data_IF_151892829241
#
_entry.id   IF_151892829241
#
_cell.length_a   1.000
_cell.length_b   1.000
_cell.length_c   1.000
_cell.angle_alpha   90.00
_cell.angle_beta   90.00
_cell.angle_gamma   90.00
#
_symmetry.space_group_name_H-M   'P 1'
#
loop_
_entity.id
_entity.type
_entity.pdbx_description
1 polymer ?
#
# COMPACT_ATOMS: atom_id res chain seq x y z
N UNK A 1 11.93 18.54 20.10
CA UNK A 1 10.58 18.81 19.10
C UNK A 1 9.47 17.63 19.74
N UNK A 2 8.29 17.77 20.27
CA UNK A 2 7.39 17.49 20.76
C UNK A 2 6.85 16.45 20.23
N UNK A 3 6.31 15.47 21.10
CA UNK A 3 5.48 14.74 21.29
C UNK A 3 3.97 14.97 20.14
N UNK A 4 3.67 15.63 19.94
CA UNK A 4 2.26 16.50 19.84
C UNK A 4 2.90 16.62 18.00
N UNK A 5 3.65 17.28 17.49
CA UNK A 5 4.03 17.00 16.19
C UNK A 5 3.60 15.55 15.30
N UNK A 6 4.53 14.76 15.71
CA UNK A 6 4.52 12.92 15.44
C UNK A 6 3.11 12.89 15.43
N UNK A 7 2.41 12.83 16.30
CA UNK A 7 0.82 12.70 16.79
C UNK A 7 0.12 13.59 15.07
N UNK A 8 0.37 14.79 15.44
CA UNK A 8 -0.60 15.37 14.12
C UNK A 8 0.00 14.52 13.09
N UNK A 9 0.95 14.89 12.71
CA UNK A 9 1.74 14.03 10.93
C UNK A 9 0.80 12.45 10.68
N UNK A 10 1.00 11.88 11.76
CA UNK A 10 0.61 10.44 11.92
C UNK A 10 -0.72 10.29 11.36
N UNK A 11 -1.40 11.47 11.85
CA UNK A 11 -2.98 11.55 12.03
C UNK A 11 -3.20 12.23 10.89
N UNK A 12 -2.66 13.17 10.10
CA UNK A 12 -2.98 14.19 9.33
C UNK A 12 -2.82 13.56 7.92
N UNK A 13 -1.63 12.89 7.61
CA UNK A 13 -1.12 12.34 6.23
C UNK A 13 -1.87 11.35 5.90
N UNK A 14 -2.07 10.33 6.21
CA UNK A 14 -3.02 9.62 6.10
C UNK A 14 -4.92 9.78 5.62
N UNK A 15 -5.14 10.66 6.36
CA UNK A 15 -6.48 10.77 6.21
C UNK A 15 -6.46 11.58 4.96
N UNK A 16 -5.68 12.71 4.80
CA UNK A 16 -5.47 13.59 3.47
C UNK A 16 -5.01 12.53 2.16
N UNK A 17 -4.13 11.62 2.48
CA UNK A 17 -4.07 10.63 1.70
C UNK A 17 -5.21 10.18 0.82
N UNK A 18 -5.95 9.28 2.32
CA UNK A 18 -7.27 9.14 2.10
C UNK A 18 -8.39 9.43 0.94
N UNK A 19 -8.35 11.04 1.77
CA UNK A 19 -9.43 11.73 1.01
C UNK A 19 -8.79 11.95 -0.43
N UNK A 20 -7.85 11.81 -0.67
CA UNK A 20 -7.26 12.25 -2.03
C UNK A 20 -7.55 11.08 -2.91
N UNK A 21 -7.43 9.38 -2.56
CA UNK A 21 -7.61 8.27 -2.96
C UNK A 21 -9.34 7.90 -3.20
N UNK A 22 -9.96 8.70 -2.50
CA UNK A 22 -11.39 8.40 -2.60
C UNK A 22 -11.93 9.01 -3.86
N UNK A 23 -11.85 10.48 -4.17
CA UNK A 23 -11.98 11.52 -4.61
C UNK A 23 -11.57 11.09 -6.13
N UNK A 24 -10.31 10.61 -6.35
CA UNK A 24 -9.52 9.50 -7.78
C UNK A 24 -10.49 8.38 -7.75
N UNK A 25 -10.73 7.81 -7.09
CA UNK A 25 -11.39 6.49 -7.47
C UNK A 25 -12.95 6.80 -7.82
N UNK A 26 -13.68 8.12 -7.04
CA UNK A 26 -15.23 8.34 -7.46
C UNK A 26 -15.05 8.90 -9.34
N UNK A 27 -14.03 9.71 -9.35
CA UNK A 27 -13.79 10.25 -10.48
C UNK A 27 -13.61 9.14 -11.29
N UNK A 28 -12.86 7.96 -11.58
CA UNK A 28 -13.12 6.53 -11.95
C UNK A 28 -14.17 6.39 -12.13
N UNK A 29 -15.04 5.83 -10.94
CA UNK A 29 -16.69 5.41 -11.43
C UNK A 29 -17.01 6.17 -12.13
N UNK A 30 -17.48 7.11 -11.59
CA UNK A 30 -18.01 8.62 -12.47
C UNK A 30 -17.91 8.52 -14.13
N UNK A 31 -16.24 8.59 -14.87
CA UNK A 31 -16.01 8.37 -15.90
C UNK A 31 -16.40 6.76 -16.52
N UNK A 32 -16.23 5.66 -15.48
CA UNK A 32 -17.13 5.02 -16.50
C UNK A 32 -18.43 4.28 -16.61
N UNK A 33 -18.99 5.24 -15.51
CA UNK A 33 -20.26 5.65 -15.49
C UNK A 33 -21.09 6.53 -16.78
N UNK A 34 -20.29 7.61 -17.35
CA UNK A 34 -20.42 8.39 -18.69
C UNK A 34 -20.21 6.99 -19.60
N UNK A 35 -19.00 6.69 -19.82
CA UNK A 35 -18.95 5.57 -21.44
C UNK A 35 -20.05 4.46 -20.92
N UNK A 36 -20.89 4.25 -20.13
CA UNK A 36 -21.81 3.05 -19.92
C UNK A 36 -20.72 1.59 -20.00
N UNK A 37 -19.59 1.62 -19.54
CA UNK A 37 -18.64 0.50 -19.40
C UNK A 37 -19.25 -0.58 -18.15
N UNK A 38 -19.10 -1.38 -18.43
CA UNK A 38 -19.20 -2.76 -17.01
C UNK A 38 -17.88 -2.44 -16.13
N UNK A 39 -18.42 -3.08 -15.05
CA UNK A 39 -17.78 -2.88 -13.99
C UNK A 39 -16.45 -4.14 -14.54
N UNK A 40 -15.09 -3.56 -14.58
CA UNK A 40 -14.03 -4.89 -15.02
C UNK A 40 -14.14 -4.80 -13.89
N UNK A 41 -13.27 -6.32 -13.26
CA UNK A 41 -12.26 -6.85 -12.68
C UNK A 41 -11.09 -6.30 -11.78
N UNK A 42 -10.64 -5.55 -12.37
CA UNK A 42 -9.21 -4.45 -11.85
C UNK A 42 -10.44 -3.48 -10.92
N UNK A 43 -11.82 -2.89 -11.40
CA UNK A 43 -12.45 -1.92 -10.75
C UNK A 43 -12.70 -2.35 -9.00
N UNK A 44 -13.62 -3.71 -9.06
CA UNK A 44 -13.75 -4.34 -8.16
C UNK A 44 -12.41 -4.41 -6.75
N UNK A 45 -11.64 -5.08 -7.54
CA UNK A 45 -10.01 -5.19 -7.02
C UNK A 45 -10.15 -3.65 -6.01
N UNK A 46 -9.49 -2.76 -7.02
CA UNK A 46 -9.20 -1.37 -6.68
C UNK A 46 -10.22 -0.75 -5.12
N UNK A 47 -12.03 -0.85 -5.20
CA UNK A 47 -12.31 -0.65 -4.58
C UNK A 47 -12.10 -1.78 -3.12
N UNK A 48 -11.84 -2.68 -3.39
CA UNK A 48 -11.65 -3.98 -1.95
C UNK A 48 -10.00 -3.32 -1.60
N UNK A 49 -8.90 -3.10 -1.91
CA UNK A 49 -7.59 -2.37 -1.70
C UNK A 49 -8.11 -1.12 -1.07
N UNK A 50 -8.92 -0.23 -1.39
CA UNK A 50 -8.81 1.15 -0.87
C UNK A 50 -10.39 0.83 0.11
N UNK A 51 -10.80 0.04 0.54
CA UNK A 51 -11.65 -0.13 2.06
C UNK A 51 -10.86 -1.04 2.71
N UNK A 52 -9.56 -1.49 2.26
CA UNK A 52 -8.72 -2.32 3.44
C UNK A 52 -8.11 -0.79 3.66
N UNK A 53 -7.52 0.03 2.85
CA UNK A 53 -6.76 1.00 3.29
C UNK A 53 -7.57 2.26 4.28
N UNK A 54 -8.84 2.05 4.26
CA UNK A 54 -9.57 2.72 5.41
C UNK A 54 -9.10 2.04 6.74
N UNK A 55 -8.85 0.75 7.10
CA UNK A 55 -8.51 -0.24 7.71
C UNK A 55 -6.90 0.41 9.00
N UNK A 56 -6.23 0.63 7.43
CA UNK A 56 -4.58 1.21 7.91
C UNK A 56 -4.92 2.06 8.60
N UNK A 57 -5.89 3.12 7.70
CA UNK A 57 -6.03 4.77 8.46
C UNK A 57 -6.23 4.51 9.79
N UNK A 58 -7.52 3.90 10.35
CA UNK A 58 -8.03 4.10 11.19
C UNK A 58 -7.12 3.51 12.43
N UNK A 59 -6.52 2.17 11.92
CA UNK A 59 -5.27 1.55 13.20
C UNK A 59 -4.52 2.78 13.30
N UNK A 60 -4.00 3.46 11.87
CA UNK A 60 -3.19 4.57 12.26
C UNK A 60 -2.74 5.74 13.40
N UNK A 61 -4.01 5.85 13.56
CA UNK A 61 -4.93 7.32 13.93
C UNK A 61 -5.50 6.73 15.45
N UNK A 62 -5.64 5.64 16.00
CA UNK A 62 -5.82 4.75 17.34
C UNK A 62 -4.57 4.95 18.16
N UNK A 63 -3.32 4.29 17.07
CA UNK A 63 -2.16 4.14 17.43
C UNK A 63 -1.22 5.25 18.36
N UNK A 64 -1.72 6.54 16.93
CA UNK A 64 -1.50 7.44 17.03
C UNK A 64 -2.12 8.70 18.10
N UNK A 65 -3.28 8.21 18.61
CA UNK A 65 -3.96 8.61 19.48
C UNK A 65 -3.71 8.04 21.18
N UNK A 66 -3.28 6.94 21.01
CA UNK A 66 -2.78 5.92 22.48
C UNK A 66 -0.95 6.11 22.81
N UNK A 67 -0.44 7.23 22.63
CA UNK A 67 0.59 7.16 23.13
C UNK A 67 1.96 8.16 22.09
N UNK A 68 2.14 6.70 20.57
CA UNK A 68 2.70 7.39 19.63
C UNK A 68 3.15 9.03 19.96
N UNK A 69 4.21 9.39 20.57
CA UNK A 69 5.05 10.36 20.50
C UNK A 69 5.79 10.61 21.82
N UNK A 70 5.47 9.40 22.57
CA UNK A 70 6.27 9.76 24.57
C UNK A 70 7.17 8.20 24.12
N UNK A 71 8.58 8.48 24.28
CA UNK A 71 9.74 7.49 24.40
C UNK A 71 9.07 5.95 24.99
N UNK A 72 9.13 5.13 23.75
CA UNK A 72 8.32 3.65 23.94
C UNK A 72 8.71 3.27 25.44
N UNK A 73 9.80 3.87 26.30
CA UNK A 73 10.29 3.33 27.23
C UNK A 73 9.64 4.26 28.33
N UNK A 74 8.99 5.08 28.52
CA UNK A 74 8.16 5.70 29.25
C UNK A 74 6.55 5.71 29.03
N UNK A 75 5.77 4.87 27.85
CA UNK A 75 4.77 4.57 28.24
C UNK A 75 4.24 3.97 29.01
N UNK A 76 3.37 3.67 29.99
CA UNK A 76 2.45 2.56 31.16
C UNK A 76 2.56 1.68 29.98
N UNK A 77 2.76 0.01 30.73
CA UNK A 77 2.90 -1.05 30.34
C UNK A 77 1.73 -1.51 29.95
N UNK A 78 0.85 -1.00 30.59
CA UNK A 78 -0.85 -0.93 30.05
C UNK A 78 -0.75 -0.84 29.06
N UNK A 79 -0.51 0.77 28.19
CA UNK A 79 -0.50 0.37 26.71
C UNK A 79 0.57 0.47 25.75
N UNK A 80 1.02 -0.32 26.06
CA UNK A 80 2.03 -0.86 25.24
C UNK A 80 2.06 -2.21 24.69
N UNK A 81 1.01 -3.10 24.69
CA UNK A 81 0.68 -4.08 24.22
C UNK A 81 -0.70 -3.83 23.31
N UNK A 82 -0.90 -2.87 23.66
CA UNK A 82 -2.33 -2.31 22.36
C UNK A 82 -1.85 -1.87 21.46
N UNK A 83 -0.55 -0.69 21.21
CA UNK A 83 0.01 0.24 20.39
C UNK A 83 0.73 -0.69 19.82
N UNK A 84 0.91 -1.75 20.25
CA UNK A 84 2.02 -3.06 19.44
C UNK A 84 0.90 -3.80 18.02
N UNK A 85 -0.16 -4.00 18.88
CA UNK A 85 -1.34 -4.65 17.83
C UNK A 85 -1.86 -3.84 17.38
N UNK A 86 -2.07 -2.82 17.53
CA UNK A 86 -2.57 -1.79 16.23
C UNK A 86 -1.28 -1.57 14.79
N UNK A 87 -0.25 -1.71 15.53
CA UNK A 87 0.71 -1.57 14.23
C UNK A 87 1.08 -3.03 13.55
N UNK A 88 0.74 -4.13 14.16
CA UNK A 88 1.10 -5.40 14.34
C UNK A 88 -0.11 -5.28 13.11
N UNK A 89 -1.50 -5.08 12.97
CA UNK A 89 -2.69 -4.87 12.11
C UNK A 89 -2.91 -3.96 10.92
N UNK A 90 -1.89 -2.74 11.45
CA UNK A 90 -1.65 -1.85 10.53
C UNK A 90 -0.92 -2.66 9.29
N UNK A 91 0.18 -3.08 9.30
CA UNK A 91 0.97 -3.78 8.58
C UNK A 91 0.38 -4.67 7.91
N UNK A 92 -0.34 -5.47 8.65
CA UNK A 92 -0.74 -6.43 7.60
C UNK A 92 -2.55 -5.67 6.84
N UNK A 93 -3.07 -5.21 7.25
CA UNK A 93 -3.55 -4.43 5.78
C UNK A 93 -3.00 -3.50 5.38
N UNK A 94 -1.95 -3.31 5.66
CA UNK A 94 -1.37 -2.08 4.42
C UNK A 94 -0.25 -3.21 3.96
N UNK A 95 -0.02 -4.09 3.57
CA UNK A 95 0.25 -5.39 2.92
C UNK A 95 -0.67 -5.64 2.23
N UNK A 96 -2.02 -6.03 2.51
CA UNK A 96 -3.44 -6.95 1.59
C UNK A 96 -3.83 -5.33 0.56
N UNK A 97 -3.87 -4.28 1.45
CA UNK A 97 -4.06 -2.88 0.57
C UNK A 97 -3.50 -2.58 -0.81
N UNK A 98 -1.76 -2.84 -0.82
CA UNK A 98 -1.01 -2.70 -2.01
C UNK A 98 -0.94 -3.83 -2.58
N UNK A 99 -1.29 -5.24 -2.45
CA UNK A 99 -1.66 -6.40 -3.41
C UNK A 99 -2.70 -5.70 -3.85
N UNK A 100 -3.73 -5.38 -3.60
CA UNK A 100 -5.46 -5.46 -4.29
C UNK A 100 -4.80 -4.57 -4.86
N UNK A 101 -4.59 -3.29 -4.64
CA UNK A 101 -3.75 -2.06 -5.45
C UNK A 101 -3.55 -2.34 -6.86
N UNK A 102 -2.03 -3.10 -6.46
CA UNK A 102 -1.21 -3.20 -7.39
C UNK A 102 -1.60 -4.31 -8.51
N UNK A 103 -2.63 -5.75 -8.20
CA UNK A 103 -3.30 -6.31 -8.98
C UNK A 103 -4.05 -5.68 -9.80
N UNK A 104 -4.91 -4.68 -9.53
CA UNK A 104 -5.47 -4.04 -9.95
C UNK A 104 -5.33 -3.25 -10.93
N UNK A 105 -4.21 -2.45 -11.14
CA UNK A 105 -3.25 -1.71 -11.45
C UNK A 105 -2.57 -2.32 -12.71
N UNK A 106 -2.29 -3.36 -12.15
CA UNK A 106 -1.48 -4.86 -13.18
C UNK A 106 -2.44 -5.17 -14.44
N UNK A 107 -3.80 -5.67 -13.98
CA UNK A 107 -4.53 -5.74 -14.97
C UNK A 107 -5.25 -5.28 -15.91
N UNK A 108 -5.26 -3.66 -14.88
CA UNK A 108 -5.83 -2.44 -16.16
C UNK A 108 -4.56 -2.80 -17.31
N UNK A 109 -3.12 -2.72 -16.92
CA UNK A 109 -2.33 -2.61 -17.92
C UNK A 109 -2.03 -3.28 -18.82
N UNK A 110 -2.55 -4.79 -18.39
CA UNK A 110 -2.78 -5.99 -19.17
C UNK A 110 -3.50 -6.12 -20.42
N UNK A 111 -4.58 -5.11 -19.77
CA UNK A 111 -5.58 -4.86 -21.02
C UNK A 111 -5.55 -4.28 -21.99
N UNK A 112 -4.99 -3.42 -21.69
CA UNK A 112 -4.32 -1.69 -22.04
C UNK A 112 -3.25 -2.40 -23.22
N UNK A 113 -2.32 -3.37 -23.06
CA UNK A 113 -1.33 -3.74 -23.63
C UNK A 113 -1.37 -5.26 -24.23
N UNK A 114 -2.59 -5.17 -24.03
CA UNK A 114 -3.05 -7.20 -24.47
C UNK A 114 -2.38 -7.33 -26.14
N UNK A 115 -2.60 -6.13 -26.86
CA UNK A 115 -2.36 -6.01 -28.43
C UNK A 115 -0.79 -6.39 -28.72
N UNK A 116 0.40 -6.31 -27.52
CA UNK A 116 1.64 -6.99 -27.40
C UNK A 116 2.58 -8.09 -27.30
N UNK A 117 2.74 -8.45 -27.42
CA UNK A 117 3.11 -10.03 -27.11
C UNK A 117 4.41 -10.24 -25.96
N UNK A 118 5.12 -9.09 -25.98
CA UNK A 118 6.40 -9.03 -25.43
C UNK A 118 5.73 -8.25 -23.86
N UNK A 119 4.85 -7.33 -23.72
CA UNK A 119 4.22 -6.68 -22.68
C UNK A 119 3.06 -7.69 -21.78
N UNK A 120 2.49 -8.61 -23.16
CA UNK A 120 1.95 -9.62 -22.46
C UNK A 120 2.57 -10.36 -20.89
N UNK A 121 3.98 -10.81 -21.36
CA UNK A 121 4.92 -11.61 -20.35
C UNK A 121 4.97 -11.07 -19.31
N UNK A 122 5.63 -9.53 -19.34
CA UNK A 122 5.90 -8.32 -18.13
C UNK A 122 5.05 -8.29 -17.49
N UNK A 123 3.55 -8.08 -17.83
CA UNK A 123 2.60 -7.40 -17.26
C UNK A 123 2.04 -8.95 -16.13
N UNK A 124 2.31 -10.04 -16.54
CA UNK A 124 2.41 -11.32 -16.14
C UNK A 124 3.13 -11.58 -14.90
N UNK A 125 4.43 -11.93 -15.35
CA UNK A 125 5.21 -11.78 -14.43
C UNK A 125 5.39 -10.49 -13.44
N UNK A 126 4.98 -9.35 -13.24
CA UNK A 126 4.23 -8.58 -12.20
C UNK A 126 3.16 -9.08 -11.80
N UNK A 127 2.41 -9.21 -11.97
CA UNK A 127 0.87 -9.80 -11.52
C UNK A 127 1.66 -11.23 -10.58
N UNK A 128 2.40 -11.68 -10.91
CA UNK A 128 2.80 -13.37 -9.80
C UNK A 128 3.64 -12.69 -9.28
N UNK A 129 4.65 -11.28 -9.21
CA UNK A 129 5.27 -10.97 -8.50
C UNK A 129 4.76 -10.37 -6.89
N UNK A 130 3.51 -9.94 -7.66
CA UNK A 130 2.84 -8.89 -6.85
C UNK A 130 2.25 -10.13 -5.36
N UNK A 131 1.73 -11.45 -5.65
CA UNK A 131 1.34 -12.19 -5.05
C UNK A 131 2.22 -12.64 -4.31
N UNK A 132 2.91 -12.89 -4.45
CA UNK A 132 4.00 -13.46 -4.27
C UNK A 132 4.93 -12.90 -3.10
N UNK A 133 5.35 -11.55 -3.40
CA UNK A 133 5.76 -10.53 -2.36
C UNK A 133 4.11 -10.16 -1.32
N UNK A 134 3.14 -10.49 -1.49
CA UNK A 134 2.15 -10.59 -0.91
C UNK A 134 1.76 -11.33 0.15
N UNK A 135 2.43 -12.92 -0.43
CA UNK A 135 1.85 -14.24 0.48
C UNK A 135 3.32 -13.99 1.80
N UNK A 136 4.45 -13.98 0.94
CA UNK A 136 5.61 -13.58 1.70
C UNK A 136 5.25 -12.31 3.15
N UNK A 137 5.03 -11.18 2.29
CA UNK A 137 4.92 -9.86 3.77
C UNK A 137 4.22 -10.64 4.83
N UNK A 138 2.64 -11.62 4.29
CA UNK A 138 1.71 -11.63 5.39
C UNK A 138 2.07 -12.72 6.09
N UNK A 139 2.53 -13.96 5.45
CA UNK A 139 3.73 -15.09 6.39
C UNK A 139 4.17 -14.39 7.47
N UNK A 140 5.58 -13.88 6.75
CA UNK A 140 6.41 -13.44 7.85
C UNK A 140 5.56 -12.65 8.97
N UNK A 141 4.81 -11.57 8.47
CA UNK A 141 4.02 -10.57 9.71
C UNK A 141 3.62 -11.54 10.69
N UNK A 142 2.67 -12.41 10.17
CA UNK A 142 1.96 -13.18 11.30
C UNK A 142 2.85 -14.05 12.08
N UNK A 143 4.46 -14.82 11.44
CA UNK A 143 4.96 -15.61 11.93
C UNK A 143 6.16 -15.01 12.38
N UNK A 144 6.32 -13.82 13.08
CA UNK A 144 7.06 -13.15 13.20
C UNK A 144 7.55 -13.23 14.85
N UNK A 145 6.62 -13.87 15.36
CA UNK A 145 6.78 -14.58 17.13
C UNK A 145 6.30 -16.08 16.91
N UNK A 146 6.63 -16.75 17.77
CA UNK A 146 5.89 -17.63 17.94
C UNK A 146 5.97 -18.09 19.27
N UNK A 147 4.95 -18.17 19.63
CA UNK A 147 3.51 -17.88 19.05
C UNK A 147 3.29 -16.61 19.03
N UNK A 148 2.36 -16.14 17.94
CA UNK A 148 2.21 -14.59 17.06
C UNK A 148 1.53 -13.68 18.63
N UNK A 149 0.99 -14.39 19.59
CA UNK A 149 0.71 -13.39 20.66
C UNK A 149 1.70 -13.06 21.40
N UNK A 150 3.03 -13.54 21.28
CA UNK A 150 4.12 -13.08 21.97
C UNK A 150 4.38 -11.63 21.35
N UNK A 151 4.20 -10.93 19.90
CA UNK A 151 4.62 -10.26 20.25
C UNK A 151 3.84 -8.72 20.77
N UNK A 152 2.22 -9.01 20.90
CA UNK A 152 1.76 -8.01 21.62
C UNK A 152 1.67 -8.28 23.31
N UNK A 153 1.79 -9.28 24.09
CA UNK A 153 1.98 -10.08 25.16
C UNK A 153 3.56 -10.68 25.49
N UNK A 154 4.56 -10.11 25.53
CA UNK A 154 5.75 -10.59 25.66
C UNK A 154 5.60 -11.17 27.04
N UNK A 155 5.05 -10.58 28.21
CA UNK A 155 5.19 -11.06 29.71
C UNK A 155 4.25 -12.50 30.12
N UNK A 156 3.45 -12.26 29.00
CA UNK A 156 2.21 -13.29 29.72
C UNK A 156 2.21 -15.12 28.62
N UNK A 157 3.45 -14.70 27.63
CA UNK A 157 3.77 -15.79 27.04
C UNK A 157 5.21 -16.28 26.48
N UNK A 158 5.45 -17.63 27.01
CA UNK A 158 6.67 -17.84 26.72
C UNK A 158 7.39 -18.21 25.71
N UNK A 159 7.96 -17.54 24.86
CA UNK A 159 8.09 -17.48 22.61
C UNK A 159 9.46 -16.72 22.54
N UNK A 160 9.64 -16.56 21.26
CA UNK A 160 10.81 -16.11 20.60
C UNK A 160 10.21 -15.50 19.53
N UNK A 161 10.93 -14.23 19.35
CA UNK A 161 10.44 -13.64 18.09
C UNK A 161 12.08 -13.16 17.19
N UNK A 162 11.50 -13.57 15.30
CA UNK A 162 12.38 -13.70 14.84
C UNK A 162 13.80 -12.40 14.93
N UNK A 163 14.87 -12.37 15.07
CA UNK A 163 16.19 -11.12 14.73
C UNK A 163 16.02 -10.79 13.83
N UNK A 164 15.94 -9.12 13.58
CA UNK A 164 15.82 -8.66 11.97
C UNK A 164 14.67 -8.57 11.64
N UNK A 165 14.05 -8.29 12.35
CA UNK A 165 12.31 -7.89 11.70
C UNK A 165 12.49 -6.36 11.12
N UNK A 166 13.36 -5.58 11.41
CA UNK A 166 13.28 -3.92 10.98
C UNK A 166 13.65 -4.33 9.94
N UNK A 167 15.29 -5.02 9.55
CA UNK A 167 15.72 -5.09 8.45
C UNK A 167 14.91 -5.87 7.03
N UNK A 168 14.28 -6.60 7.63
CA UNK A 168 13.22 -7.51 6.89
C UNK A 168 12.04 -6.69 6.53
N UNK A 169 11.15 -5.99 6.98
CA UNK A 169 10.37 -5.34 6.79
C UNK A 169 10.73 -3.68 5.84
N UNK A 170 12.17 -3.42 6.14
CA UNK A 170 12.62 -2.25 5.23
C UNK A 170 13.03 -2.52 4.20
N UNK A 171 13.44 -4.23 4.00
CA UNK A 171 13.42 -4.49 2.20
C UNK A 171 12.30 -4.89 1.62
N UNK A 172 11.44 -5.35 2.16
CA UNK A 172 9.70 -5.53 1.83
C UNK A 172 9.00 -4.34 1.12
N UNK A 173 9.63 -3.01 1.95
CA UNK A 173 9.02 -1.90 1.48
C UNK A 173 9.44 -1.63 0.54
N UNK A 174 11.26 -1.43 0.32
CA UNK A 174 11.88 -1.35 -0.39
C UNK A 174 11.45 -1.84 -1.93
N UNK A 175 10.81 -3.35 -1.67
CA UNK A 175 11.12 -4.28 -2.77
C UNK A 175 9.48 -3.18 -3.63
N UNK A 176 8.45 -3.16 -2.69
CA UNK A 176 7.09 -2.70 -2.54
C UNK A 176 7.62 -1.34 -3.92
N UNK A 177 8.24 -0.45 -3.05
CA UNK A 177 8.64 1.01 -3.74
C UNK A 177 9.52 0.34 -4.92
N UNK A 178 9.98 -0.22 -5.46
CA UNK A 178 10.86 -0.59 -6.68
C UNK A 178 9.86 -0.68 -7.75
N UNK A 179 8.90 -1.96 -6.97
CA UNK A 179 7.60 -2.23 -7.81
C UNK A 179 6.42 -0.90 -8.01
N UNK A 180 6.02 -0.23 -7.56
CA UNK A 180 5.85 0.76 -7.65
C UNK A 180 6.57 2.07 -8.77
N UNK A 181 7.60 1.84 -8.66
CA UNK A 181 8.97 2.72 -9.95
C UNK A 181 8.73 1.97 -11.21
N UNK A 182 8.32 0.37 -10.88
CA UNK A 182 8.70 0.17 -12.60
C UNK A 182 7.04 -0.10 -13.09
N UNK A 183 6.15 -0.39 -12.22
CA UNK A 183 4.33 -0.22 -12.83
C UNK A 183 4.50 1.11 -13.39
N UNK A 184 4.83 2.17 -12.49
CA UNK A 184 5.24 3.95 -13.39
C UNK A 184 5.50 3.68 -14.57
N UNK A 185 6.88 3.20 -14.49
CA UNK A 185 7.32 3.39 -15.85
C UNK A 185 7.09 2.83 -16.76
N UNK A 186 6.35 1.73 -16.66
CA UNK A 186 5.95 0.81 -17.93
C UNK A 186 5.07 1.27 -18.57
N UNK A 187 4.03 1.68 -18.64
CA UNK A 187 3.00 2.61 -19.22
C UNK A 187 3.48 4.00 -20.11
N UNK A 188 4.23 4.62 -19.43
CA UNK A 188 4.88 5.78 -20.40
C UNK A 188 6.00 5.26 -21.55
N UNK A 189 6.65 4.32 -21.17
CA UNK A 189 7.78 3.33 -22.24
C UNK A 189 6.74 2.72 -23.04
N UNK A 190 5.65 2.60 -23.11
CA UNK A 190 4.61 1.60 -23.67
C UNK A 190 3.91 2.94 -24.72
N UNK A 191 3.51 3.66 -23.85
CA UNK A 191 2.82 5.17 -24.53
C UNK A 191 3.69 5.82 -25.57
N UNK A 192 4.99 5.66 -25.41
CA UNK A 192 5.87 6.57 -25.84
C UNK A 192 6.27 5.82 -27.09
N UNK A 193 6.11 4.57 -27.36
CA UNK A 193 6.81 3.72 -28.40
C UNK A 193 4.80 3.68 -29.26
N UNK A 194 4.07 3.56 -28.76
CA UNK A 194 2.69 3.59 -29.58
C UNK A 194 1.85 5.04 -29.94
N UNK A 195 1.61 4.78 -31.51
CA UNK A 195 1.47 5.93 -31.95
C UNK A 195 -0.49 6.27 -31.53
N UNK A 196 -0.50 6.65 -29.84
CA UNK A 196 -1.62 7.00 -29.71
C UNK A 196 -2.16 8.65 -29.42
N UNK A 197 -3.36 8.88 -29.80
CA UNK A 197 -3.81 10.39 -30.18
C UNK A 197 -3.42 11.18 -28.64
N UNK A 198 -2.76 11.99 -28.87
CA UNK A 198 -2.33 13.04 -27.50
C UNK A 198 -3.00 13.51 -26.50
N UNK A 199 -4.19 13.21 -26.77
CA UNK A 199 -5.28 13.12 -25.28
C UNK A 199 -5.53 11.87 -24.56
N UNK A 200 -5.06 11.11 -25.03
CA UNK A 200 -5.09 9.62 -24.48
C UNK A 200 -3.55 9.68 -23.80
N UNK A 201 -2.72 10.38 -24.44
CA UNK A 201 -1.19 10.57 -23.85
C UNK A 201 -0.77 11.61 -22.79
N UNK A 202 -1.84 12.40 -22.55
CA UNK A 202 -1.83 13.45 -21.71
C UNK A 202 -2.17 12.61 -20.21
N UNK A 203 -3.23 12.02 -20.30
CA UNK A 203 -4.23 11.16 -19.47
C UNK A 203 -3.41 10.37 -18.40
N UNK A 204 -2.62 9.62 -19.53
CA UNK A 204 -1.85 8.33 -18.73
C UNK A 204 -0.83 9.46 -17.95
N UNK A 205 0.05 10.07 -18.78
CA UNK A 205 1.00 10.78 -18.22
C UNK A 205 0.78 12.09 -17.12
N UNK A 206 -0.25 12.78 -16.94
CA UNK A 206 -0.54 13.19 -16.07
C UNK A 206 -0.99 11.83 -14.82
N UNK A 207 -1.91 11.11 -15.05
CA UNK A 207 -2.35 10.41 -13.37
C UNK A 207 -0.99 9.95 -12.83
N UNK A 208 0.17 9.90 -14.21
CA UNK A 208 1.54 9.22 -14.10
C UNK A 208 2.32 9.86 -13.21
N UNK A 209 2.58 10.92 -13.32
CA UNK A 209 3.29 12.20 -11.93
C UNK A 209 2.56 12.36 -11.21
N UNK A 210 1.28 12.28 -10.99
CA UNK A 210 0.60 12.11 -9.03
C UNK A 210 1.34 10.98 -8.53
N UNK A 211 1.23 9.74 -9.42
CA UNK A 211 1.49 8.70 -8.78
C UNK A 211 2.84 8.76 -8.26
N UNK A 212 3.87 9.30 -9.04
CA UNK A 212 5.52 9.67 -8.99
C UNK A 212 5.37 10.06 -7.29
N UNK A 213 4.88 11.86 -7.14
CA UNK A 213 5.31 12.36 -6.39
C UNK A 213 4.85 11.80 -4.81
N UNK A 214 3.80 10.95 -5.12
CA UNK A 214 3.10 9.93 -4.04
C UNK A 214 4.50 9.14 -3.56
N UNK A 215 5.30 8.52 -4.03
CA UNK A 215 6.45 7.73 -3.74
C UNK A 215 7.61 8.96 -3.36
N UNK A 216 7.94 9.86 -3.84
CA UNK A 216 8.90 11.00 -3.01
C UNK A 216 8.13 11.14 -1.88
N UNK A 217 6.60 11.78 -1.52
CA UNK A 217 6.22 11.73 0.06
C UNK A 217 6.56 10.25 0.61
N UNK A 218 6.41 9.44 0.43
CA UNK A 218 6.82 8.00 1.30
C UNK A 218 7.69 8.04 1.71
N UNK A 219 9.05 8.34 0.39
CA UNK A 219 10.13 8.01 1.06
C UNK A 219 10.71 9.42 2.21
N UNK A 220 9.96 10.33 2.20
CA UNK A 220 10.27 11.38 2.79
C UNK A 220 9.55 11.07 4.62
N UNK A 221 8.71 10.24 4.68
CA UNK A 221 8.16 9.62 5.57
C UNK A 221 8.79 8.29 6.85
#
# INVERSE_FOLDING_TARGET
MTTTYWRMVLAVVPVVGAVVATVFFLLRLYSRLLLKRNLDTGDILMSLGLFISYGVTICTILAAFSGIGNDIWGLQLKYHGRVIMLFWLTQTFWALSQIFIKLSVTLLLRSLLASIRKWEITTTALFIYTIAWGIAAILVNIFQCWPPQHFWLPTSTHGACINGQTAFFMSIGALSLIQDVVLLLLPVAVVWRLRLPIRQKVQITVAFSIGGLVCVFSLLR
#
